data_IF_591806620663
#
_entry.id   IF_591806620663
#
_cell.length_a   1.000
_cell.length_b   1.000
_cell.length_c   1.000
_cell.angle_alpha   90.00
_cell.angle_beta   90.00
_cell.angle_gamma   90.00
#
_symmetry.space_group_name_H-M   'P 1'
#
loop_
_entity.id
_entity.type
_entity.pdbx_description
1 polymer ?
#
# COMPACT_ATOMS: atom_id res chain seq x y z
N UNK A 1 -18.26 7.30 -3.78
CA UNK A 1 -19.61 7.32 -2.86
C UNK A 1 -19.44 6.26 -2.19
N UNK A 2 -18.62 5.09 -1.41
CA UNK A 2 -18.75 3.96 -0.97
C UNK A 2 -19.51 4.29 0.60
N UNK A 3 -21.06 3.94 0.70
CA UNK A 3 -22.14 4.10 1.97
C UNK A 3 -21.72 2.20 2.66
N UNK A 4 -21.23 2.55 3.90
CA UNK A 4 -21.14 1.20 4.64
C UNK A 4 -22.62 1.86 5.65
N UNK A 5 -23.72 0.99 5.35
CA UNK A 5 -24.42 1.25 6.08
C UNK A 5 -24.54 -0.03 7.45
N UNK A 6 -24.51 0.62 8.55
CA UNK A 6 -25.11 -0.27 10.09
C UNK A 6 -23.43 -0.90 10.81
N UNK A 7 -23.33 -0.13 11.78
CA UNK A 7 -23.54 -0.49 13.01
C UNK A 7 -23.03 0.69 14.09
N UNK A 8 -23.86 0.82 14.63
CA UNK A 8 -24.13 2.10 15.40
C UNK A 8 -23.16 1.89 16.85
N UNK A 9 -21.96 2.77 17.00
CA UNK A 9 -21.00 3.14 17.68
C UNK A 9 -19.69 2.35 17.44
N UNK A 10 -19.13 2.35 16.10
CA UNK A 10 -17.93 2.63 15.99
C UNK A 10 -17.26 3.67 15.39
N UNK A 11 -16.08 3.90 15.88
CA UNK A 11 -15.63 5.29 14.74
C UNK A 11 -15.53 5.04 13.14
N UNK A 12 -16.06 5.47 12.41
CA UNK A 12 -16.10 5.08 11.09
C UNK A 12 -14.35 4.94 10.70
N UNK A 13 -13.82 5.06 11.30
CA UNK A 13 -12.38 4.29 10.83
C UNK A 13 -11.96 2.68 11.08
N UNK A 14 -12.99 2.33 12.39
CA UNK A 14 -12.65 0.72 12.69
C UNK A 14 -12.35 -0.09 11.45
N UNK A 15 -13.73 0.08 10.70
CA UNK A 15 -13.67 -1.28 9.31
C UNK A 15 -12.33 -0.71 8.38
N UNK A 16 -12.00 0.36 8.08
CA UNK A 16 -11.00 0.87 7.09
C UNK A 16 -9.26 0.15 7.86
N UNK A 17 -9.55 0.44 9.04
CA UNK A 17 -8.65 0.11 9.89
C UNK A 17 -8.21 -1.94 9.70
N UNK A 18 -8.87 -2.33 10.18
CA UNK A 18 -9.74 -3.38 10.16
C UNK A 18 -9.00 -4.28 8.56
N UNK A 19 -9.34 -3.74 8.02
CA UNK A 19 -9.06 -4.16 6.24
C UNK A 19 -7.55 -3.50 6.54
N UNK A 20 -7.37 -2.90 6.30
CA UNK A 20 -5.71 -2.64 6.59
C UNK A 20 -5.09 -3.59 6.90
N UNK A 21 -5.07 -3.63 8.45
CA UNK A 21 -4.49 -4.68 9.13
C UNK A 21 -4.40 -5.92 9.04
N UNK A 22 -5.80 -6.02 8.30
CA UNK A 22 -5.77 -7.57 7.64
C UNK A 22 -4.85 -7.85 6.15
N UNK A 23 -5.02 -7.24 5.43
CA UNK A 23 -4.28 -6.48 4.07
C UNK A 23 -2.79 -6.85 4.55
N UNK A 24 -2.24 -6.30 5.80
CA UNK A 24 -0.89 -5.91 5.84
C UNK A 24 -0.33 -7.13 6.28
N UNK A 25 -1.05 -8.03 7.28
CA UNK A 25 -0.84 -9.60 7.44
C UNK A 25 -0.74 -10.42 6.34
N UNK A 26 -1.78 -10.64 5.67
CA UNK A 26 -1.97 -11.31 4.22
C UNK A 26 -0.67 -11.13 3.58
N UNK A 27 -0.74 -10.29 3.11
CA UNK A 27 0.16 -9.54 1.87
C UNK A 27 1.48 -9.50 2.06
N UNK A 28 2.05 -9.39 3.61
CA UNK A 28 3.31 -9.22 4.06
C UNK A 28 3.81 -9.72 5.13
N UNK A 29 3.08 -9.95 6.43
CA UNK A 29 3.68 -10.25 7.43
C UNK A 29 3.34 -11.90 8.22
N UNK A 30 2.44 -12.48 7.34
CA UNK A 30 2.74 -14.02 7.35
C UNK A 30 3.61 -14.70 6.35
N UNK A 31 4.11 -13.79 5.34
CA UNK A 31 5.27 -14.35 4.31
C UNK A 31 6.70 -13.88 4.92
N UNK A 32 6.43 -13.17 6.16
CA UNK A 32 7.88 -12.90 6.80
C UNK A 32 8.30 -13.15 7.92
N UNK A 33 9.74 -13.79 9.01
CA UNK A 33 10.06 -14.07 10.19
C UNK A 33 10.43 -12.77 10.68
N UNK A 34 9.40 -12.54 11.54
CA UNK A 34 9.41 -11.21 12.69
C UNK A 34 10.38 -11.60 13.65
N UNK A 35 11.38 -11.29 13.99
CA UNK A 35 12.66 -11.64 14.77
C UNK A 35 12.99 -10.81 16.19
N UNK A 36 12.06 -9.51 15.94
CA UNK A 36 12.03 -8.21 17.24
C UNK A 36 11.23 -7.20 16.47
N UNK A 37 10.44 -6.62 18.00
CA UNK A 37 10.16 -5.52 17.46
C UNK A 37 10.33 -4.02 16.41
N UNK A 38 11.97 -4.41 16.54
CA UNK A 38 12.99 -3.05 15.88
C UNK A 38 12.72 -3.64 14.60
N UNK A 39 12.48 -5.01 13.82
CA UNK A 39 12.72 -5.60 12.63
C UNK A 39 11.11 -5.38 12.17
N UNK A 40 9.98 -5.54 12.98
CA UNK A 40 8.51 -5.47 12.55
C UNK A 40 8.31 -4.17 12.16
N UNK A 41 9.36 -3.20 12.90
CA UNK A 41 8.86 -1.88 12.40
C UNK A 41 9.33 -1.16 11.39
N UNK A 42 10.35 -2.01 10.98
CA UNK A 42 11.15 -1.03 9.87
C UNK A 42 10.17 -2.10 8.79
N UNK A 43 9.64 -3.05 8.92
CA UNK A 43 9.36 -3.65 8.14
C UNK A 43 7.80 -3.09 7.74
N UNK A 44 7.11 -2.90 8.63
CA UNK A 44 6.06 -1.86 8.50
C UNK A 44 6.12 -0.36 7.62
N UNK A 45 7.72 0.25 8.17
CA UNK A 45 8.35 1.21 7.01
C UNK A 45 8.17 1.20 5.83
N UNK A 46 8.66 -0.06 5.45
CA UNK A 46 8.96 -0.37 3.94
C UNK A 46 7.42 -0.72 3.45
N UNK A 47 6.51 -1.31 4.20
CA UNK A 47 5.07 -1.81 3.67
C UNK A 47 4.57 0.23 3.48
N UNK A 48 4.84 0.95 4.49
CA UNK A 48 3.92 1.96 4.20
C UNK A 48 4.80 2.78 3.08
N UNK A 49 6.03 2.85 3.01
CA UNK A 49 6.40 3.34 1.36
C UNK A 49 5.93 2.87 0.49
N UNK A 50 6.09 1.56 0.39
CA UNK A 50 5.29 0.78 -0.80
C UNK A 50 3.44 1.29 -1.37
N UNK A 51 3.15 0.90 -0.33
CA UNK A 51 1.44 1.59 0.17
C UNK A 51 0.75 2.92 -0.49
N UNK A 52 1.91 3.99 0.23
CA UNK A 52 1.49 5.42 -0.30
C UNK A 52 2.45 6.05 -1.59
N UNK A 53 3.32 5.16 -1.92
CA UNK A 53 3.59 5.60 -3.08
C UNK A 53 4.13 5.01 -4.11
N UNK A 54 3.77 3.76 -4.41
CA UNK A 54 4.42 3.12 -5.29
C UNK A 54 2.87 1.88 -6.15
N UNK A 55 1.94 1.14 -4.60
CA UNK A 55 0.76 0.60 -5.04
C UNK A 55 -0.53 1.45 -5.48
N UNK A 56 -0.30 1.12 -6.72
CA UNK A 56 -1.81 1.70 -7.46
C UNK A 56 -3.12 1.25 -6.51
N UNK A 57 -3.80 2.03 -6.07
CA UNK A 57 -5.40 1.77 -5.73
C UNK A 57 -6.01 1.82 -6.34
N UNK A 58 -7.71 0.77 -6.97
CA UNK A 58 -8.31 0.95 -7.64
C UNK A 58 -9.40 1.79 -6.84
N UNK A 59 -9.43 2.19 -5.57
CA UNK A 59 -10.40 3.33 -4.93
C UNK A 59 -10.22 4.61 -5.67
N UNK A 60 -8.97 4.58 -6.00
CA UNK A 60 -8.42 6.08 -6.66
C UNK A 60 -8.20 6.07 -7.97
N UNK A 61 -9.38 4.84 -8.47
CA UNK A 61 -8.82 5.49 -9.61
C UNK A 61 -7.30 4.66 -10.42
N UNK A 62 -6.99 4.10 -9.98
CA UNK A 62 -5.07 3.41 -10.10
C UNK A 62 -4.00 4.41 -9.86
N UNK A 63 -4.12 6.04 -8.81
CA UNK A 63 -3.01 6.62 -8.54
C UNK A 63 -3.17 6.38 -7.00
N UNK A 64 -2.19 6.52 -6.61
CA UNK A 64 -1.21 6.20 -5.48
C UNK A 64 -1.92 7.17 -4.11
N UNK A 65 -1.60 6.78 -3.03
CA UNK A 65 -2.23 7.65 -1.79
C UNK A 65 -1.38 9.51 -1.73
N UNK A 66 0.13 9.30 -2.17
CA UNK A 66 1.27 10.06 -2.60
C UNK A 66 0.58 11.16 -3.57
N UNK A 67 -0.13 10.74 -4.88
CA UNK A 67 0.08 11.34 -5.70
C UNK A 67 -1.61 12.37 -5.33
N UNK A 68 -2.03 11.48 -4.98
CA UNK A 68 -3.70 12.32 -4.69
C UNK A 68 -3.44 13.46 -3.29
N UNK A 69 -2.35 13.04 -2.84
CA UNK A 69 -2.50 14.27 -1.58
C UNK A 69 -1.08 15.31 -2.14
N UNK A 70 -0.72 15.43 -3.49
CA UNK A 70 -0.27 16.22 -4.25
C UNK A 70 1.41 16.20 -4.09
N UNK A 71 1.81 14.93 -2.80
CA UNK A 71 3.43 14.75 -3.15
C UNK A 71 4.09 14.43 -3.50
N UNK A 72 3.57 14.04 -5.24
CA UNK A 72 4.12 13.37 -5.93
C UNK A 72 3.42 13.58 -7.33
N UNK A 73 4.30 14.31 -8.20
CA UNK A 73 3.89 14.38 -9.40
C UNK A 73 3.65 13.26 -10.20
N UNK A 74 2.38 12.99 -10.52
CA UNK A 74 2.25 11.63 -11.84
C UNK A 74 2.87 11.53 -13.28
N UNK A 75 4.25 10.44 -13.36
CA UNK A 75 4.89 10.71 -14.50
C UNK A 75 4.07 9.89 -15.10
N UNK A 76 3.95 9.67 -16.48
CA UNK A 76 3.11 8.50 -17.31
C UNK A 76 4.31 7.83 -17.92
N UNK A 77 4.05 6.35 -17.22
CA UNK A 77 5.37 5.50 -17.80
C UNK A 77 5.16 5.31 -19.05
N UNK A 78 6.26 5.62 -20.05
CA UNK A 78 6.27 5.24 -21.61
C UNK A 78 6.27 3.98 -21.55
N UNK A 79 5.07 3.09 -22.06
CA UNK A 79 4.85 1.36 -22.38
C UNK A 79 6.28 0.79 -22.97
N UNK A 80 7.48 1.53 -23.59
CA UNK A 80 8.69 1.12 -23.95
C UNK A 80 9.99 1.35 -23.65
N UNK A 81 9.57 2.04 -21.74
CA UNK A 81 10.76 2.83 -20.84
C UNK A 81 10.18 1.93 -19.87
N UNK A 82 10.45 1.27 -19.41
CA UNK A 82 9.51 0.26 -18.30
C UNK A 82 11.08 -0.60 -17.25
N UNK A 83 11.23 -0.14 -16.48
CA UNK A 83 11.76 -1.90 -15.92
C UNK A 83 11.00 -2.07 -14.54
N UNK A 84 11.29 -3.22 -13.68
CA UNK A 84 10.39 -4.18 -13.12
C UNK A 84 11.21 -3.90 -11.93
N UNK A 85 10.27 -3.12 -10.83
CA UNK A 85 11.11 -3.21 -9.78
C UNK A 85 10.60 -3.61 -8.22
N UNK A 86 10.92 -4.53 -7.60
CA UNK A 86 10.76 -5.80 -6.71
C UNK A 86 10.58 -4.34 -5.28
N UNK A 87 9.42 -4.71 -4.59
CA UNK A 87 9.07 -4.14 -3.13
C UNK A 87 8.94 -5.55 -2.16
N UNK A 88 8.85 -4.84 -1.19
CA UNK A 88 8.69 -5.67 0.09
C UNK A 88 9.59 -7.23 0.29
N UNK A 89 11.01 -7.05 -0.20
CA UNK A 89 11.53 -8.31 -0.51
C UNK A 89 11.25 -9.52 -1.57
N UNK A 90 10.74 -8.69 -2.87
CA UNK A 90 9.93 -9.99 -3.55
C UNK A 90 8.45 -9.91 -3.59
N UNK A 91 7.66 -9.56 -2.69
CA UNK A 91 6.09 -9.96 -2.57
C UNK A 91 5.40 -8.95 -3.53
N UNK A 92 5.66 -8.15 -4.04
CA UNK A 92 5.12 -6.89 -5.37
C UNK A 92 6.34 -6.65 -6.31
N UNK A 93 6.13 -6.62 -7.42
CA UNK A 93 6.83 -6.28 -8.62
C UNK A 93 5.58 -5.32 -8.99
N UNK A 94 6.54 -3.73 -9.55
CA UNK A 94 5.78 -2.88 -10.00
C UNK A 94 6.61 -2.35 -10.90
N UNK A 95 6.11 -1.93 -12.40
CA UNK A 95 6.68 -1.55 -13.36
C UNK A 95 7.14 0.59 -13.18
N UNK A 96 8.42 0.62 -12.94
CA UNK A 96 8.75 2.03 -13.11
C UNK A 96 9.78 2.43 -14.03
N UNK A 97 9.14 3.51 -14.29
CA UNK A 97 10.06 4.35 -15.22
C UNK A 97 11.29 3.96 -15.83
N UNK A 98 11.85 4.00 -16.96
CA UNK A 98 13.35 3.41 -17.03
C UNK A 98 14.07 4.86 -17.96
#
# INVERSE_FOLDING_TARGET
MFNFAGIRNTPSSHPFIERLIGTIRRDYLDQTLLWNAVYLERKLADYQADFNHHRTHRSLGGDTPAEIDGVVTKFPIKMNKFRWQTHCRGIHQLPIAA
#
